data_IF_075432099475
#
_entry.id   IF_075432099475
#
_cell.length_a   1.000
_cell.length_b   1.000
_cell.length_c   1.000
_cell.angle_alpha   90.00
_cell.angle_beta   90.00
_cell.angle_gamma   90.00
#
_symmetry.space_group_name_H-M   'P 1'
#
loop_
_entity.id
_entity.type
_entity.pdbx_description
1 polymer ?
#
# COMPACT_ATOMS: atom_id res chain seq x y z
N UNK A 1 -25.50 6.85 4.15
CA UNK A 1 -24.45 6.67 5.28
C UNK A 1 -25.69 6.95 6.36
N UNK A 2 -25.35 5.91 6.95
CA UNK A 2 -26.08 5.53 8.53
C UNK A 2 -25.33 6.86 9.38
N UNK A 3 -26.17 7.26 10.72
CA UNK A 3 -25.98 8.24 11.69
C UNK A 3 -23.96 7.78 11.94
N UNK A 4 -24.12 6.55 12.21
CA UNK A 4 -23.18 5.85 12.80
C UNK A 4 -21.41 6.10 11.74
N UNK A 5 -22.05 5.87 10.85
CA UNK A 5 -21.02 6.03 9.65
C UNK A 5 -20.61 7.72 9.65
N UNK A 6 -21.51 8.30 9.48
CA UNK A 6 -21.25 9.95 9.60
C UNK A 6 -20.22 10.19 10.64
N UNK A 7 -20.68 9.80 11.78
CA UNK A 7 -19.41 10.18 13.13
C UNK A 7 -18.35 9.50 13.03
N UNK A 8 -18.14 8.15 12.54
CA UNK A 8 -16.54 7.71 11.90
C UNK A 8 -16.06 7.95 11.00
N UNK A 9 -16.71 8.57 10.05
CA UNK A 9 -16.24 9.60 8.98
C UNK A 9 -15.62 10.90 9.22
N UNK A 10 -16.70 11.29 9.98
CA UNK A 10 -15.71 12.86 10.42
C UNK A 10 -14.49 12.50 11.33
N UNK A 11 -14.55 11.68 12.30
CA UNK A 11 -13.50 10.92 13.18
C UNK A 11 -12.31 10.90 12.61
N UNK A 12 -12.48 9.89 11.19
CA UNK A 12 -11.16 9.63 10.91
C UNK A 12 -10.99 11.20 9.83
N UNK A 13 -11.92 11.88 9.19
CA UNK A 13 -11.19 12.90 8.64
C UNK A 13 -10.57 13.88 9.60
N UNK A 14 -10.44 13.81 10.32
CA UNK A 14 -9.93 14.74 11.21
C UNK A 14 -8.36 14.54 12.17
N UNK A 15 -8.23 13.67 11.53
CA UNK A 15 -6.71 12.80 11.87
C UNK A 15 -5.75 13.29 10.43
N UNK A 16 -4.51 13.34 10.76
CA UNK A 16 -3.30 13.50 9.75
C UNK A 16 -3.43 11.90 9.72
N UNK A 17 -2.84 10.99 8.30
CA UNK A 17 -2.79 9.75 8.21
C UNK A 17 -1.55 9.56 7.50
N UNK A 18 -0.72 8.59 7.60
CA UNK A 18 0.65 8.00 7.24
C UNK A 18 0.09 7.42 5.88
N UNK A 19 1.13 7.17 4.84
CA UNK A 19 0.72 6.66 3.41
C UNK A 19 -0.67 5.61 3.07
N UNK A 20 -0.01 5.00 4.44
CA UNK A 20 -1.39 3.66 4.00
C UNK A 20 -2.80 3.78 5.03
N UNK A 21 -2.69 3.90 5.56
CA UNK A 21 -3.93 4.47 6.22
C UNK A 21 -5.27 5.69 4.99
N UNK A 22 -3.93 6.57 4.44
CA UNK A 22 -4.59 7.46 3.46
C UNK A 22 -5.26 6.71 2.39
N UNK A 23 -4.36 5.67 1.80
CA UNK A 23 -5.31 4.68 0.99
C UNK A 23 -6.38 4.03 1.30
N UNK A 24 -6.20 3.41 2.97
CA UNK A 24 -7.20 2.92 3.11
C UNK A 24 -8.74 3.59 2.79
N UNK A 25 -8.56 4.93 3.64
CA UNK A 25 -9.62 6.07 3.92
C UNK A 25 -9.82 5.99 2.53
N UNK A 26 -9.38 6.23 0.94
CA UNK A 26 -9.75 6.32 -0.05
C UNK A 26 -10.71 5.12 -0.75
N UNK A 27 -10.19 3.70 -0.04
CA UNK A 27 -10.89 2.80 -0.53
C UNK A 27 -12.34 2.61 0.24
N UNK A 28 -12.34 3.06 1.22
CA UNK A 28 -13.94 3.09 2.16
C UNK A 28 -14.64 4.09 1.53
N UNK A 29 -14.40 5.31 1.10
CA UNK A 29 -15.21 6.55 0.41
C UNK A 29 -15.44 5.89 -0.79
N UNK A 30 -14.56 4.92 -1.59
CA UNK A 30 -14.81 4.75 -2.97
C UNK A 30 -15.98 3.58 -2.60
N UNK A 31 -16.02 2.76 -1.40
CA UNK A 31 -16.95 1.61 -1.35
C UNK A 31 -18.34 2.54 -1.40
N UNK A 32 -18.22 3.66 -0.65
CA UNK A 32 -19.78 4.16 -0.16
C UNK A 32 -20.11 5.36 -1.42
N UNK A 33 -19.51 5.49 -2.63
CA UNK A 33 -19.75 6.08 -3.86
C UNK A 33 -19.26 7.47 -3.00
N UNK A 34 -18.48 8.03 -2.33
CA UNK A 34 -18.30 9.45 -1.88
C UNK A 34 -17.28 10.04 -3.06
N UNK A 35 -17.51 10.17 -4.21
CA UNK A 35 -16.65 10.19 -4.85
C UNK A 35 -15.68 11.75 -4.80
N UNK A 36 -16.63 12.87 -4.06
CA UNK A 36 -16.12 13.99 -4.14
C UNK A 36 -15.18 13.95 -2.90
N UNK A 37 -15.09 12.85 -1.83
CA UNK A 37 -14.17 13.07 -0.75
C UNK A 37 -12.88 12.15 -1.43
N UNK A 38 -13.28 11.06 -2.10
CA UNK A 38 -12.18 10.20 -3.12
C UNK A 38 -11.33 11.06 -3.57
N UNK A 39 -11.70 11.90 -4.32
CA UNK A 39 -10.48 13.15 -4.95
C UNK A 39 -10.28 13.84 -3.96
N UNK A 40 -10.73 14.10 -3.01
CA UNK A 40 -9.92 15.02 -1.92
C UNK A 40 -8.94 14.36 -1.53
N UNK A 41 -9.16 12.70 -1.15
CA UNK A 41 -8.09 12.55 -0.29
C UNK A 41 -6.68 11.74 -1.45
N UNK A 42 -7.43 11.37 -2.40
CA UNK A 42 -6.31 11.37 -3.63
C UNK A 42 -5.43 12.13 -4.16
N UNK A 43 -6.12 13.56 -4.00
CA UNK A 43 -5.52 15.22 -4.21
C UNK A 43 -4.24 15.03 -2.97
N UNK A 44 -4.71 14.91 -1.85
CA UNK A 44 -3.69 15.38 -0.90
C UNK A 44 -2.32 14.23 -0.66
N UNK A 45 -2.85 13.17 -1.36
CA UNK A 45 -1.36 12.15 -1.56
C UNK A 45 -1.10 12.12 -2.86
N UNK A 46 -1.04 13.12 -3.54
CA UNK A 46 -0.53 13.50 -4.52
C UNK A 46 0.12 14.49 -4.19
N UNK A 47 -0.18 15.69 -3.46
CA UNK A 47 0.47 17.40 -3.05
C UNK A 47 1.79 16.56 -1.96
N UNK A 48 1.35 15.45 -1.65
CA UNK A 48 2.46 14.42 -0.42
C UNK A 48 3.18 13.36 -1.12
N UNK A 49 3.20 13.93 -2.32
CA UNK A 49 3.87 12.45 -3.56
C UNK A 49 5.76 12.88 -3.14
N UNK A 50 6.43 12.20 -2.87
CA UNK A 50 7.57 12.43 -2.43
C UNK A 50 8.29 12.24 -4.10
N UNK A 51 9.62 13.02 -3.83
CA UNK A 51 10.76 13.30 -5.06
C UNK A 51 10.65 11.82 -5.72
N UNK A 52 11.06 10.49 -5.00
CA UNK A 52 11.42 9.35 -5.60
C UNK A 52 9.81 9.13 -6.35
N UNK A 53 8.66 9.11 -6.07
CA UNK A 53 7.24 9.14 -6.85
C UNK A 53 6.14 7.95 -5.79
N UNK A 54 6.69 7.73 -4.64
CA UNK A 54 5.77 7.41 -3.43
C UNK A 54 4.89 8.03 -2.75
N UNK A 55 3.54 7.90 -3.29
CA UNK A 55 2.57 8.87 -2.70
C UNK A 55 1.63 8.96 -1.19
N UNK A 56 1.78 10.58 -1.06
CA UNK A 56 1.23 10.42 -0.15
C UNK A 56 1.88 9.80 1.33
N UNK A 57 3.89 10.88 1.21
CA UNK A 57 4.28 10.16 2.57
C UNK A 57 4.31 11.42 3.29
N UNK A 58 4.28 10.99 4.67
CA UNK A 58 4.77 11.95 5.40
C UNK A 58 5.96 11.85 5.76
N UNK A 59 6.42 13.46 6.41
CA UNK A 59 7.68 13.98 7.05
C UNK A 59 8.76 12.50 7.62
N UNK A 60 9.93 12.22 7.00
CA UNK A 60 10.25 11.13 7.58
C UNK A 60 9.80 9.85 6.91
N UNK A 61 9.30 9.51 6.52
CA UNK A 61 8.43 8.58 6.46
C UNK A 61 9.46 7.24 5.67
N UNK A 62 9.45 6.27 6.05
CA UNK A 62 10.66 5.30 5.56
C UNK A 62 10.10 3.92 4.52
N UNK A 63 8.83 4.04 4.74
CA UNK A 63 7.94 2.87 3.91
C UNK A 63 8.37 3.01 2.35
N UNK A 64 8.68 1.88 2.13
CA UNK A 64 8.45 1.89 0.54
C UNK A 64 7.38 1.28 -0.35
N UNK A 65 6.50 0.32 0.49
CA UNK A 65 5.53 -0.20 0.05
C UNK A 65 3.88 0.78 0.34
N UNK A 66 4.17 1.00 1.45
CA UNK A 66 2.55 1.74 1.84
C UNK A 66 2.03 2.48 0.99
N UNK A 67 2.80 3.97 0.57
CA UNK A 67 2.38 4.85 -0.95
C UNK A 67 1.89 3.81 -1.89
N UNK A 68 2.13 2.35 -2.47
CA UNK A 68 2.12 1.92 -3.12
C UNK A 68 0.04 2.06 -3.09
N UNK A 69 -0.43 1.82 -2.52
CA UNK A 69 -1.94 1.25 -1.79
C UNK A 69 -2.57 2.16 -2.36
N UNK A 70 -2.48 3.72 -2.42
CA UNK A 70 -2.77 5.11 -2.89
C UNK A 70 -3.03 4.92 -4.49
N UNK A 71 -2.32 3.64 -5.71
CA UNK A 71 -2.60 3.27 -6.56
C UNK A 71 -3.64 3.29 -7.71
N UNK A 72 -4.75 2.47 -6.77
CA UNK A 72 -6.34 1.77 -7.26
C UNK A 72 -6.87 3.17 -7.00
N UNK A 73 -6.64 3.63 -6.03
CA UNK A 73 -7.74 5.04 -5.71
C UNK A 73 -6.89 6.28 -6.81
N UNK A 74 -6.01 6.41 -7.18
CA UNK A 74 -5.48 7.21 -8.12
C UNK A 74 -5.89 7.24 -9.70
N UNK A 75 -6.22 5.80 -9.69
CA UNK A 75 -6.61 4.92 -11.21
C UNK A 75 -8.38 5.43 -11.33
N UNK A 76 -8.85 5.15 -10.22
CA UNK A 76 -10.54 5.34 -10.34
C UNK A 76 -10.60 6.53 -10.54
N UNK A 77 -10.10 7.80 -9.39
CA UNK A 77 -10.25 9.01 -9.71
C UNK A 77 -9.94 9.96 -11.37
N UNK A 78 -8.76 9.21 -11.65
CA UNK A 78 -8.72 8.83 -13.41
C UNK A 78 -9.01 8.95 -14.58
N UNK A 79 -9.94 7.46 -13.92
CA UNK A 79 -11.10 7.00 -15.01
C UNK A 79 -12.22 7.89 -14.86
N UNK A 80 -12.51 9.28 -14.24
CA UNK A 80 -13.74 10.09 -14.26
C UNK A 80 -13.62 11.45 -15.13
N UNK A 81 -12.51 11.45 -15.30
CA UNK A 81 -11.51 12.94 -15.59
C UNK A 81 -9.98 13.00 -16.23
N UNK A 82 -9.87 13.78 -17.14
CA UNK A 82 -8.61 14.58 -17.80
C UNK A 82 -7.49 15.34 -16.79
N UNK A 83 -7.20 14.59 -16.17
CA UNK A 83 -6.45 15.79 -14.67
C UNK A 83 -4.87 14.96 -15.30
N UNK A 84 -4.46 15.99 -15.61
CA UNK A 84 -2.84 16.11 -16.26
C UNK A 84 -1.74 15.86 -14.92
N UNK A 85 -2.11 16.60 -13.80
CA UNK A 85 -1.09 16.03 -12.81
C UNK A 85 -1.54 14.72 -11.89
N UNK A 86 -2.16 14.58 -11.48
CA UNK A 86 -2.53 12.73 -11.71
C UNK A 86 -2.06 11.80 -12.49
N UNK A 87 -2.08 12.22 -13.76
CA UNK A 87 -1.49 11.22 -14.82
C UNK A 87 0.18 11.47 -14.21
N UNK A 88 0.43 12.75 -14.05
CA UNK A 88 2.21 12.66 -13.53
C UNK A 88 2.64 12.23 -12.52
N UNK A 89 1.38 11.76 -11.43
CA UNK A 89 1.81 11.36 -10.25
C UNK A 89 1.41 10.12 -10.60
N UNK A 90 0.84 9.31 -10.85
CA UNK A 90 0.91 7.94 -11.70
C UNK A 90 2.15 7.62 -12.53
N UNK A 91 3.04 8.01 -13.43
CA UNK A 91 3.74 8.10 -13.65
C UNK A 91 5.27 8.03 -13.02
N UNK A 92 5.32 8.95 -12.22
CA UNK A 92 6.14 8.96 -11.01
C UNK A 92 5.74 7.67 -9.71
N UNK A 93 4.58 7.21 -9.85
CA UNK A 93 4.85 6.13 -8.48
C UNK A 93 4.79 4.85 -9.10
N UNK A 94 4.76 4.62 -10.61
CA UNK A 94 4.81 3.97 -11.45
C UNK A 94 6.38 3.51 -11.80
N UNK A 95 7.70 4.71 -11.81
CA UNK A 95 8.84 4.27 -11.68
C UNK A 95 9.48 3.46 -10.29
N UNK A 96 9.02 4.36 -9.34
CA UNK A 96 8.83 4.19 -7.87
C UNK A 96 8.92 2.72 -7.93
N UNK A 97 7.74 1.37 -8.11
CA UNK A 97 7.39 0.17 -8.12
C UNK A 97 8.46 -0.53 -8.97
N UNK A 98 8.14 0.12 -9.98
CA UNK A 98 9.10 -1.16 -11.29
C UNK A 98 10.35 -0.89 -11.01
N UNK A 99 11.13 0.09 -11.25
CA UNK A 99 12.57 0.28 -10.92
C UNK A 99 13.25 0.52 -10.15
N UNK A 100 12.87 1.37 -8.59
CA UNK A 100 13.31 1.67 -7.77
C UNK A 100 12.85 1.34 -6.39
N UNK A 101 11.60 0.82 -6.47
CA UNK A 101 11.13 0.38 -5.37
C UNK A 101 12.49 -0.97 -4.58
N UNK A 102 13.14 -0.97 -3.09
CA UNK A 102 14.01 -1.77 -2.67
C UNK A 102 13.39 -3.54 -2.82
N UNK A 103 14.61 -3.80 -3.08
CA UNK A 103 13.72 -5.77 -3.10
C UNK A 103 14.91 -6.57 -3.31
N UNK A 104 14.73 -7.51 -2.82
CA UNK A 104 15.55 -8.21 -2.61
C UNK A 104 16.32 -9.08 -4.22
N UNK A 105 17.28 -10.13 -3.88
CA UNK A 105 17.70 -11.07 -5.12
C UNK A 105 16.72 -11.50 -5.99
N UNK A 106 16.18 -11.92 -5.55
CA UNK A 106 14.62 -12.67 -6.34
C UNK A 106 13.31 -11.87 -6.59
N UNK A 107 13.65 -10.30 -6.30
CA UNK A 107 12.67 -9.21 -6.76
C UNK A 107 11.38 -8.99 -5.65
N UNK A 108 11.67 -9.44 -4.74
CA UNK A 108 10.47 -9.55 -3.25
C UNK A 108 10.92 -8.04 -3.08
N UNK A 109 9.71 -7.45 -2.47
CA UNK A 109 10.03 -6.29 -2.37
C UNK A 109 10.08 -5.79 -0.50
N UNK A 110 10.94 -5.07 -0.26
CA UNK A 110 11.35 -5.07 1.18
C UNK A 110 10.18 -3.53 1.53
N UNK A 111 9.12 -3.63 2.74
CA UNK A 111 8.69 -2.89 3.34
C UNK A 111 9.53 -1.18 3.86
N UNK A 112 10.01 -1.42 4.25
CA UNK A 112 11.46 -0.05 4.39
C UNK A 112 12.42 0.32 3.01
N UNK A 113 12.62 1.67 2.98
CA UNK A 113 13.62 2.00 2.25
C UNK A 113 14.92 1.81 2.80
N UNK A 114 15.06 1.48 3.83
CA UNK A 114 16.46 1.50 4.58
C UNK A 114 17.08 0.27 5.01
N UNK A 115 16.23 -0.60 5.05
CA UNK A 115 16.01 -2.07 5.42
C UNK A 115 15.89 -3.39 4.80
N UNK A 116 16.17 -4.29 5.09
CA UNK A 116 15.95 -5.68 4.34
C UNK A 116 14.86 -6.42 4.67
N UNK A 117 14.13 -5.60 5.36
CA UNK A 117 12.92 -6.24 6.08
C UNK A 117 11.75 -6.20 4.72
N UNK A 118 10.77 -7.80 5.44
CA UNK A 118 10.14 -8.30 4.56
C UNK A 118 8.78 -7.99 5.10
N UNK A 119 7.66 -7.13 5.16
CA UNK A 119 6.43 -7.56 6.37
C UNK A 119 5.31 -7.96 5.44
N UNK A 120 4.70 -8.49 6.58
CA UNK A 120 3.26 -9.14 5.89
C UNK A 120 2.05 -8.12 5.23
N UNK A 121 2.55 -6.58 6.29
CA UNK A 121 1.44 -5.61 5.32
C UNK A 121 1.76 -5.52 3.76
N UNK A 122 2.57 -5.40 3.52
CA UNK A 122 2.82 -5.61 2.20
C UNK A 122 2.34 -6.19 1.45
N UNK A 123 1.23 -6.88 1.60
CA UNK A 123 0.60 -8.03 0.93
C UNK A 123 -0.67 -7.28 0.30
N UNK A 124 -0.82 -6.56 1.50
CA UNK A 124 -2.01 -5.75 0.65
C UNK A 124 -1.72 -4.14 -0.44
N UNK A 125 -0.61 -4.07 0.11
CA UNK A 125 0.04 -2.21 -0.59
C UNK A 125 0.55 -2.82 -2.10
N UNK A 126 1.23 -3.64 -2.13
CA UNK A 126 2.04 -3.87 -3.59
C UNK A 126 1.86 -4.81 -4.79
N UNK A 127 1.15 -5.82 -4.50
CA UNK A 127 0.44 -6.70 -5.38
C UNK A 127 -0.39 -6.54 -6.11
N UNK A 128 -1.44 -5.90 -5.29
CA UNK A 128 -2.96 -5.31 -5.75
C UNK A 128 -2.68 -3.87 -6.97
N UNK A 129 -1.70 -3.07 -6.16
CA UNK A 129 -0.85 -1.71 -7.17
C UNK A 129 -0.35 -2.04 -8.10
N UNK A 130 0.40 -3.88 -8.33
CA UNK A 130 1.29 -3.93 -9.59
C UNK A 130 0.53 -4.61 -10.41
N UNK A 131 -0.64 -5.23 -9.73
CA UNK A 131 -1.77 -5.59 -10.95
C UNK A 131 -2.49 -4.72 -11.57
N UNK A 132 -3.00 -3.46 -10.44
CA UNK A 132 -3.66 -2.53 -10.80
C UNK A 132 -3.16 -1.48 -12.12
N UNK A 133 -1.40 -1.70 -12.20
CA UNK A 133 -0.86 -1.13 -13.17
C UNK A 133 -0.47 -2.30 -14.02
N UNK A 134 -0.94 -2.74 -14.53
CA UNK A 134 -1.24 -3.99 -15.23
C UNK A 134 -0.08 -4.97 -15.77
N UNK A 135 0.65 -5.21 -14.23
CA UNK A 135 1.81 -5.67 -14.03
C UNK A 135 1.26 -7.00 -13.31
N UNK A 136 0.24 -7.93 -13.56
CA UNK A 136 -0.18 -9.19 -12.47
C UNK A 136 1.15 -10.12 -12.41
N UNK A 137 1.46 -10.23 -13.27
CA UNK A 137 2.88 -10.90 -13.03
C UNK A 137 3.51 -10.53 -11.75
N UNK A 138 4.15 -9.56 -11.78
CA UNK A 138 4.48 -9.01 -11.12
C UNK A 138 3.90 -8.95 -9.42
N UNK A 139 2.49 -8.84 -9.41
CA UNK A 139 1.73 -8.54 -8.43
C UNK A 139 2.13 -10.33 -7.83
N UNK A 140 1.41 -11.35 -8.51
CA UNK A 140 1.03 -12.58 -8.01
C UNK A 140 2.70 -13.10 -8.21
N UNK A 141 4.41 -11.96 -8.60
CA UNK A 141 5.43 -13.06 -7.69
C UNK A 141 5.51 -12.46 -6.12
N UNK A 142 5.41 -10.78 -6.38
CA UNK A 142 4.93 -10.63 -4.95
C UNK A 142 4.45 -11.55 -4.00
N UNK A 143 3.00 -12.17 -4.24
CA UNK A 143 2.40 -12.80 -3.34
C UNK A 143 3.29 -13.90 -3.02
N UNK A 144 3.62 -14.77 -3.71
CA UNK A 144 4.37 -16.16 -3.84
C UNK A 144 5.54 -15.86 -2.73
N UNK A 145 6.16 -14.97 -2.93
CA UNK A 145 7.43 -14.51 -2.30
C UNK A 145 7.30 -14.22 -0.99
N UNK A 146 6.14 -13.19 -0.66
CA UNK A 146 5.58 -12.94 0.75
C UNK A 146 5.14 -14.33 1.57
N UNK A 147 4.76 -14.30 0.76
CA UNK A 147 4.52 -16.05 0.99
C UNK A 147 5.40 -17.55 1.16
N UNK A 148 6.32 -17.55 0.61
CA UNK A 148 7.66 -18.02 0.92
C UNK A 148 8.31 -17.84 2.40
N UNK A 149 8.52 -16.32 2.45
CA UNK A 149 9.22 -15.57 3.78
C UNK A 149 8.37 -15.91 4.94
N UNK A 150 7.28 -15.99 4.85
CA UNK A 150 6.27 -15.46 6.14
C UNK A 150 4.96 -16.53 6.20
N UNK A 151 4.69 -17.37 5.88
CA UNK A 151 3.75 -18.10 5.75
C UNK A 151 4.29 -19.16 6.33
N UNK A 152 3.31 -19.15 7.65
CA UNK A 152 3.54 -20.53 8.68
C UNK A 152 2.56 -22.15 8.66
N UNK A 153 3.52 -23.04 7.92
CA UNK A 153 2.39 -23.71 7.41
C UNK A 153 1.87 -24.96 8.44
N UNK A 154 2.18 -24.39 9.78
CA UNK A 154 1.83 -25.01 10.69
C UNK A 154 0.62 -24.51 10.91
N UNK A 155 0.49 -23.52 11.55
CA UNK A 155 -0.62 -22.27 11.64
C UNK A 155 -1.32 -21.63 10.97
N UNK A 156 -0.85 -22.32 9.62
CA UNK A 156 -2.39 -21.48 8.69
C UNK A 156 -1.91 -20.30 8.67
N UNK A 157 -1.08 -19.22 9.03
CA UNK A 157 -1.10 -18.05 9.42
C UNK A 157 0.48 -17.16 9.07
N UNK A 158 0.09 -16.17 8.38
CA UNK A 158 1.60 -15.49 7.88
C UNK A 158 2.13 -14.54 9.88
N UNK A 159 3.45 -14.58 9.64
CA UNK A 159 4.28 -14.19 10.47
C UNK A 159 4.59 -12.86 10.06
N UNK A 160 4.69 -11.81 11.12
CA UNK A 160 4.51 -10.57 11.19
C UNK A 160 5.82 -9.81 9.68
N UNK A 161 7.30 -10.16 10.52
CA UNK A 161 8.58 -9.52 9.78
C UNK A 161 9.41 -10.48 9.97
N UNK A 162 10.24 -10.80 8.43
CA UNK A 162 11.06 -11.02 8.18
C UNK A 162 12.18 -9.91 8.08
N UNK A 163 13.28 -10.32 8.54
CA UNK A 163 14.38 -9.52 8.14
C UNK A 163 15.46 -10.33 7.53
N UNK A 164 15.59 -9.92 6.15
CA UNK A 164 16.45 -10.72 5.37
C UNK A 164 18.27 -10.48 5.24
N UNK A 165 18.84 -9.45 6.08
CA UNK A 165 19.88 -9.51 6.59
C UNK A 165 20.01 -10.70 7.86
N UNK A 166 19.44 -10.76 8.42
CA UNK A 166 19.57 -11.44 9.47
C UNK A 166 19.28 -13.03 9.25
N UNK A 167 18.37 -13.53 8.40
CA UNK A 167 17.60 -14.71 8.16
C UNK A 167 16.88 -14.74 9.21
N UNK A 168 16.28 -13.89 9.93
CA UNK A 168 15.76 -14.41 11.10
C UNK A 168 14.43 -13.32 11.01
N UNK A 169 13.19 -14.05 11.60
CA UNK A 169 12.25 -13.13 12.31
C UNK A 169 12.17 -12.42 12.85
N UNK A 170 12.21 -10.61 12.46
CA UNK A 170 12.43 -9.76 13.69
C UNK A 170 10.95 -9.42 14.64
N UNK A 171 10.25 -9.86 13.79
CA UNK A 171 8.69 -10.10 14.82
C UNK A 171 7.83 -11.05 14.13
N UNK A 172 7.98 -12.39 15.19
CA UNK A 172 7.86 -13.89 15.14
C UNK A 172 6.04 -13.98 15.25
N UNK A 173 5.60 -12.94 15.33
CA UNK A 173 3.75 -12.99 15.94
C UNK A 173 3.22 -13.16 14.89
N UNK A 174 1.67 -13.93 14.98
CA UNK A 174 0.95 -13.76 14.37
C UNK A 174 -0.20 -12.48 14.54
N UNK A 175 0.05 -11.29 14.15
CA UNK A 175 -0.29 -10.41 14.06
C UNK A 175 -1.68 -10.52 13.20
N UNK A 176 -2.59 -10.03 14.29
CA UNK A 176 -3.80 -9.92 13.44
C UNK A 176 -4.43 -9.22 11.92
N UNK A 177 -4.17 -7.25 12.36
CA UNK A 177 -3.99 -6.94 11.40
C UNK A 177 -3.36 -7.43 9.87
N UNK A 178 -2.47 -7.41 10.08
CA UNK A 178 -1.04 -8.37 9.11
C UNK A 178 -1.47 -9.21 8.73
N UNK A 179 -2.56 -10.37 9.30
CA UNK A 179 -3.40 -11.29 8.69
C UNK A 179 -4.56 -10.86 8.22
N UNK A 180 -5.03 -9.55 8.13
CA UNK A 180 -6.23 -8.66 7.43
C UNK A 180 -5.19 -8.19 6.64
N UNK A 181 -4.59 -7.52 6.33
CA UNK A 181 -3.80 -7.29 5.37
C UNK A 181 -3.33 -8.20 4.14
N UNK A 182 -2.63 -9.43 4.70
CA UNK A 182 -2.68 -10.92 3.99
C UNK A 182 -3.86 -11.11 3.23
N UNK A 183 -5.37 -11.45 3.71
CA UNK A 183 -6.42 -11.89 3.00
C UNK A 183 -6.70 -11.02 2.36
N UNK A 184 -6.62 -9.47 2.28
CA UNK A 184 -7.14 -8.29 1.82
C UNK A 184 -6.36 -8.22 0.40
N UNK A 185 -4.88 -8.51 0.22
CA UNK A 185 -4.00 -7.83 -0.67
C UNK A 185 -4.10 -9.67 -1.67
N UNK A 186 -4.79 -10.83 -1.36
CA UNK A 186 -4.80 -12.09 -1.88
C UNK A 186 -5.77 -11.67 -3.42
#
# INVERSE_FOLDING_TARGET
>A
MTEICKKVSNALLCMQRNSWEQAITAFVFMQMDEINLVNLIVHDAIVRQADDGRLGMMYGEMSSTDGMAMVEPLLFCLSSARKPSYKLALDKVKEWIFNNAPKDQNGIFYHLIDKKEIWVDSMFMAPPACAALGNVKLGYHQICGFREYLFDTQAQVYRHIWDNETKQFKDDTFWGVGNGWAACGI
#
